data_IF_510345018293
#
_entry.id   IF_510345018293
#
_cell.length_a   1.000
_cell.length_b   1.000
_cell.length_c   1.000
_cell.angle_alpha   90.00
_cell.angle_beta   90.00
_cell.angle_gamma   90.00
#
_symmetry.space_group_name_H-M   'P 1'
#
loop_
_entity.id
_entity.type
_entity.pdbx_description
1 polymer ?
#
# COMPACT_ATOMS: atom_id res chain seq x y z
N UNK A 1 6.89 -31.90 -44.81
CA UNK A 1 6.22 -32.10 -44.17
C UNK A 1 6.47 -31.13 -42.79
N UNK A 2 6.00 -30.20 -42.48
CA UNK A 2 6.09 -29.03 -41.73
C UNK A 2 5.89 -29.73 -39.55
N UNK A 3 7.26 -30.12 -39.27
CA UNK A 3 7.30 -30.25 -37.60
C UNK A 3 6.15 -29.34 -37.23
N UNK A 4 5.04 -28.62 -36.86
CA UNK A 4 4.98 -28.37 -35.67
C UNK A 4 5.42 -28.52 -33.93
N UNK A 5 6.26 -27.29 -34.09
CA UNK A 5 7.46 -27.78 -33.09
C UNK A 5 5.49 -26.83 -31.91
N UNK A 6 5.51 -27.47 -31.10
CA UNK A 6 4.66 -27.79 -30.43
C UNK A 6 5.18 -26.90 -28.90
N UNK A 7 5.67 -25.61 -28.78
CA UNK A 7 6.27 -25.12 -27.63
C UNK A 7 5.01 -25.84 -26.24
N UNK A 8 5.59 -26.74 -25.61
CA UNK A 8 5.23 -27.05 -24.28
C UNK A 8 4.40 -25.79 -23.68
N UNK A 9 3.28 -25.72 -22.95
CA UNK A 9 2.55 -24.77 -22.23
C UNK A 9 3.58 -24.78 -21.27
N UNK A 10 4.24 -23.24 -20.95
CA UNK A 10 4.99 -22.59 -19.80
C UNK A 10 4.41 -22.98 -18.63
N UNK A 11 4.70 -23.80 -17.86
CA UNK A 11 4.30 -23.98 -16.73
C UNK A 11 4.32 -22.86 -15.57
N UNK A 12 3.52 -21.73 -15.86
CA UNK A 12 4.04 -20.55 -15.02
C UNK A 12 2.56 -20.91 -14.35
N UNK A 13 2.84 -20.90 -12.94
CA UNK A 13 1.49 -20.50 -11.85
C UNK A 13 1.54 -19.43 -11.87
N UNK A 14 0.30 -19.37 -11.89
CA UNK A 14 -0.60 -18.12 -11.37
C UNK A 14 -0.92 -17.98 -10.19
N UNK A 15 0.02 -16.33 -9.60
CA UNK A 15 0.62 -16.13 -8.28
C UNK A 15 -0.44 -15.28 -7.74
N UNK A 16 -1.46 -15.15 -7.01
CA UNK A 16 -1.89 -14.04 -6.45
C UNK A 16 -2.02 -13.86 -4.81
N UNK A 17 -1.53 -12.21 -4.25
CA UNK A 17 -1.36 -12.28 -3.25
C UNK A 17 -2.78 -12.08 -2.81
N UNK A 18 -3.23 -12.22 -1.53
CA UNK A 18 -4.25 -12.70 -0.53
C UNK A 18 -4.39 -11.70 0.84
N UNK A 19 -2.59 -10.78 0.60
CA UNK A 19 -2.88 -9.70 1.97
C UNK A 19 -2.27 -8.71 1.62
N UNK A 20 -2.40 -8.16 0.44
CA UNK A 20 -2.35 -7.08 0.04
C UNK A 20 -2.95 -5.33 0.57
N UNK A 21 -2.14 -4.65 1.28
CA UNK A 21 -2.64 -3.67 1.43
C UNK A 21 -2.26 -2.11 0.54
N UNK A 22 -2.96 -1.54 0.67
CA UNK A 22 -2.78 -0.01 -0.15
C UNK A 22 -3.82 1.09 0.91
N UNK A 23 -3.07 2.25 0.26
CA UNK A 23 -3.86 3.66 0.93
C UNK A 23 -2.71 4.61 0.88
N UNK A 24 -3.56 5.61 0.91
CA UNK A 24 -2.66 6.90 1.11
C UNK A 24 -1.62 7.79 2.21
N UNK A 25 -0.92 8.52 1.74
CA UNK A 25 -0.47 8.85 3.19
C UNK A 25 -1.50 9.66 3.63
N UNK A 26 -1.34 9.66 4.90
CA UNK A 26 -2.89 9.98 6.31
C UNK A 26 -3.18 11.78 5.63
N UNK A 27 -2.43 12.60 5.16
CA UNK A 27 -2.59 14.15 5.05
C UNK A 27 -2.81 14.09 3.73
N UNK A 28 -3.20 13.18 2.48
CA UNK A 28 -3.86 13.34 1.03
C UNK A 28 -5.55 12.59 1.24
N UNK A 29 -5.79 12.00 2.46
CA UNK A 29 -6.58 12.19 2.39
C UNK A 29 -8.28 13.03 2.22
N UNK A 30 -7.54 14.06 2.64
CA UNK A 30 -8.14 15.83 2.57
C UNK A 30 -8.27 16.38 1.44
N UNK A 31 -7.72 15.74 0.66
CA UNK A 31 -8.40 16.06 -0.98
C UNK A 31 -9.87 15.57 -1.31
N UNK A 32 -9.55 14.61 -0.66
CA UNK A 32 -11.03 13.33 -1.15
C UNK A 32 -12.31 13.64 -0.24
N UNK A 33 -12.02 14.78 1.04
CA UNK A 33 -12.94 14.94 1.90
C UNK A 33 -13.77 15.70 1.11
N UNK A 34 -15.26 15.53 1.57
CA UNK A 34 -16.30 16.47 1.43
C UNK A 34 -15.57 18.28 2.10
N UNK A 35 -15.60 19.51 1.68
CA UNK A 35 -14.85 20.17 2.49
C UNK A 35 -16.11 20.55 3.63
N UNK A 36 -17.21 20.24 4.09
CA UNK A 36 -17.86 20.30 5.32
C UNK A 36 -16.96 19.90 6.74
N UNK A 37 -16.12 18.79 6.22
CA UNK A 37 -15.33 17.93 7.30
C UNK A 37 -13.50 18.30 7.17
N UNK A 38 -13.04 19.01 5.75
CA UNK A 38 -11.85 19.56 6.04
C UNK A 38 -11.43 20.51 7.67
N UNK A 39 -11.85 21.34 7.90
CA UNK A 39 -11.51 22.16 9.12
C UNK A 39 -11.10 20.84 10.44
N UNK A 40 -12.56 19.91 10.75
CA UNK A 40 -12.22 18.70 11.34
C UNK A 40 -10.96 17.64 11.41
N UNK A 41 -11.01 17.21 10.12
CA UNK A 41 -9.41 16.63 9.89
C UNK A 41 -8.38 17.46 10.05
N UNK A 42 -8.36 18.46 9.60
CA UNK A 42 -6.93 19.31 9.67
C UNK A 42 -6.94 19.41 11.33
N UNK A 43 -8.10 19.47 12.13
CA UNK A 43 -7.79 19.36 13.62
C UNK A 43 -7.11 18.27 14.14
N UNK A 44 -7.53 16.97 13.75
CA UNK A 44 -6.90 15.97 14.34
C UNK A 44 -6.25 15.26 14.02
N UNK A 45 -5.98 15.51 12.33
CA UNK A 45 -4.70 14.89 11.51
C UNK A 45 -3.08 14.42 12.10
N UNK A 46 -2.47 15.73 12.65
CA UNK A 46 -1.37 15.76 13.13
C UNK A 46 -1.29 14.90 14.38
N UNK A 47 -2.12 15.28 15.50
CA UNK A 47 -2.14 14.08 16.73
C UNK A 47 -2.20 12.55 15.97
N UNK A 48 -3.10 12.39 15.27
CA UNK A 48 -3.03 10.88 14.26
C UNK A 48 -1.72 10.61 13.72
N UNK A 49 -1.23 11.10 12.89
CA UNK A 49 0.29 10.69 12.84
C UNK A 49 1.39 10.74 13.62
N UNK A 50 1.13 11.69 14.85
CA UNK A 50 2.08 11.95 15.87
C UNK A 50 2.13 10.80 16.82
N UNK A 51 0.75 9.84 17.01
CA UNK A 51 0.08 8.58 17.19
C UNK A 51 0.98 7.29 16.83
N UNK A 52 0.87 7.41 15.55
CA UNK A 52 1.17 6.17 14.41
C UNK A 52 2.82 6.10 14.37
N UNK A 53 3.28 6.98 14.42
CA UNK A 53 4.97 7.33 14.85
C UNK A 53 4.99 6.87 15.83
N UNK A 54 4.60 7.44 17.16
CA UNK A 54 5.19 6.80 18.44
C UNK A 54 4.80 4.94 18.44
N UNK A 55 3.82 4.47 17.65
CA UNK A 55 3.62 2.94 17.80
C UNK A 55 4.56 2.43 17.31
N UNK A 56 5.11 2.96 16.00
CA UNK A 56 5.89 2.24 15.07
C UNK A 56 7.14 2.32 15.78
N UNK A 57 7.50 2.44 16.54
CA UNK A 57 8.64 2.58 17.54
C UNK A 57 8.83 2.02 18.70
N UNK A 58 7.55 1.81 18.64
CA UNK A 58 7.06 0.49 19.72
C UNK A 58 7.57 -1.38 18.87
N UNK A 59 7.66 -1.12 17.59
CA UNK A 59 7.18 -2.63 16.49
C UNK A 59 8.21 -2.78 15.87
N UNK A 60 8.93 -1.19 15.74
CA UNK A 60 9.86 -1.51 14.60
C UNK A 60 11.58 -1.56 15.23
N UNK A 61 12.31 -2.22 14.39
CA UNK A 61 13.89 -2.03 15.20
C UNK A 61 14.34 -1.04 14.18
N UNK A 62 14.84 0.06 14.71
CA UNK A 62 15.60 0.83 13.21
C UNK A 62 16.60 0.90 12.75
N UNK A 63 17.48 -0.38 13.11
CA UNK A 63 18.40 -0.31 12.24
C UNK A 63 18.13 -1.25 11.27
N UNK A 64 17.18 -1.94 10.79
CA UNK A 64 16.53 -2.32 10.08
C UNK A 64 15.27 -1.96 9.50
N UNK A 65 15.13 -1.09 9.82
CA UNK A 65 13.89 -0.27 8.86
C UNK A 65 14.13 0.89 8.40
N UNK A 66 15.46 1.29 8.47
CA UNK A 66 16.14 2.54 7.96
C UNK A 66 16.90 1.97 6.96
N UNK A 67 17.60 0.94 7.22
CA UNK A 67 18.39 0.14 5.81
C UNK A 67 17.63 -0.40 4.83
N UNK A 68 16.72 -0.91 5.22
CA UNK A 68 15.33 -1.16 4.38
C UNK A 68 14.76 0.00 3.69
N UNK A 69 14.12 1.07 4.27
CA UNK A 69 13.61 2.17 3.84
C UNK A 69 14.74 2.91 2.67
N UNK A 70 15.89 2.84 3.07
CA UNK A 70 17.11 3.43 2.29
C UNK A 70 17.29 2.74 0.93
N UNK A 71 16.65 1.47 0.89
CA UNK A 71 16.95 0.67 -0.63
C UNK A 71 15.66 0.68 -1.47
N UNK A 72 14.72 0.79 -0.57
CA UNK A 72 13.17 0.65 -0.80
C UNK A 72 12.24 1.79 -1.25
N UNK A 73 13.10 2.99 -0.89
CA UNK A 73 12.35 4.16 -0.72
C UNK A 73 11.31 5.10 -2.10
N UNK A 74 11.63 4.58 -2.98
CA UNK A 74 10.94 4.49 -4.67
C UNK A 74 9.54 3.56 -4.56
N UNK A 75 10.14 2.35 -4.03
CA UNK A 75 9.10 1.36 -3.98
C UNK A 75 7.91 2.00 -3.19
N UNK A 76 7.81 2.31 -2.06
CA UNK A 76 7.25 2.72 -1.01
C UNK A 76 5.89 3.49 -1.46
N UNK A 77 6.19 4.33 -2.47
CA UNK A 77 4.80 4.61 -3.75
C UNK A 77 3.80 4.06 -4.25
N UNK A 78 4.42 2.33 -4.12
CA UNK A 78 3.38 1.52 -4.61
C UNK A 78 2.49 0.91 -3.66
N UNK A 79 2.29 1.91 -2.10
CA UNK A 79 1.53 1.69 -1.62
C UNK A 79 -0.16 2.37 -1.83
N UNK A 80 0.19 3.59 -2.41
CA UNK A 80 -1.12 4.76 -3.15
C UNK A 80 -1.11 4.81 -4.74
N UNK A 81 0.78 4.57 -5.45
CA UNK A 81 0.53 5.03 -7.10
C UNK A 81 0.49 3.33 -7.38
N UNK A 82 -0.36 3.13 -8.30
CA UNK A 82 -0.95 1.96 -9.15
C UNK A 82 -0.02 1.41 -10.35
N UNK A 83 0.63 2.30 -10.90
CA UNK A 83 1.67 2.33 -11.60
C UNK A 83 2.73 1.98 -11.17
N UNK A 84 3.59 2.62 -10.26
CA UNK A 84 4.49 1.78 -9.81
C UNK A 84 3.85 0.67 -8.71
N UNK A 85 2.66 0.65 -8.23
CA UNK A 85 2.05 -1.28 -7.27
C UNK A 85 2.65 -2.12 -8.79
N UNK A 86 1.78 -1.88 -10.10
CA UNK A 86 1.53 -2.71 -11.25
C UNK A 86 3.04 -3.26 -11.43
N UNK A 87 4.44 -2.08 -11.48
CA UNK A 87 5.59 -2.21 -11.52
C UNK A 87 6.75 -3.98 -10.73
N UNK A 88 5.61 -3.00 -9.36
CA UNK A 88 6.55 -4.22 -8.31
C UNK A 88 5.31 -5.21 -8.24
N UNK A 89 4.50 -5.73 -8.43
CA UNK A 89 3.80 -6.72 -8.50
C UNK A 89 4.74 -7.43 -9.75
N UNK A 90 4.74 -7.27 -10.88
CA UNK A 90 5.44 -7.48 -11.52
C UNK A 90 6.38 -8.42 -11.92
N UNK A 91 7.24 -7.06 -11.24
CA UNK A 91 8.81 -8.01 -10.35
C UNK A 91 8.94 -8.54 -10.01
N UNK A 92 7.47 -9.00 -9.00
CA UNK A 92 7.57 -10.29 -8.14
C UNK A 92 7.13 -11.41 -8.31
N UNK A 93 6.71 -11.09 -9.64
CA UNK A 93 6.04 -12.25 -10.64
C UNK A 93 4.43 -13.15 -9.86
N UNK A 94 3.84 -11.40 -9.34
CA UNK A 94 2.66 -11.19 -8.83
C UNK A 94 1.56 -11.34 -9.86
N UNK A 95 0.63 -12.07 -10.30
CA UNK A 95 -0.63 -11.79 -11.28
C UNK A 95 -1.63 -11.07 -10.54
N UNK A 96 -2.26 -11.14 -9.64
CA UNK A 96 -2.90 -10.63 -9.41
C UNK A 96 -2.79 -10.68 -7.80
N UNK A 97 -3.76 -9.30 -7.14
CA UNK A 97 -3.87 -8.86 -5.75
C UNK A 97 -5.21 -9.21 -5.19
N UNK A 98 -5.58 -8.93 -3.44
CA UNK A 98 -6.37 -8.91 -3.51
C UNK A 98 -6.16 -7.29 -2.05
N UNK A 99 -6.34 -6.58 -2.16
CA UNK A 99 -6.00 -5.39 -1.55
C UNK A 99 -7.55 -4.82 -0.47
N UNK A 100 -6.61 -4.72 0.33
CA UNK A 100 -7.42 -3.91 1.78
C UNK A 100 -6.39 -2.77 2.03
N UNK A 101 -7.74 -1.94 2.61
CA UNK A 101 -7.47 -0.90 2.93
C UNK A 101 -7.19 0.01 4.20
N UNK A 102 -5.57 0.63 3.53
CA UNK A 102 -4.64 0.90 5.36
C UNK A 102 -4.89 2.20 5.30
N UNK A 103 -3.84 2.29 6.63
CA UNK A 103 -3.58 3.78 6.71
C UNK A 103 -4.78 4.30 7.79
N UNK A 104 -5.47 5.38 7.74
CA UNK A 104 -6.52 6.70 8.38
C UNK A 104 -7.67 5.19 8.25
N UNK A 105 -7.80 4.35 7.20
CA UNK A 105 -9.23 3.67 6.75
C UNK A 105 -8.92 2.57 7.82
N UNK A 106 -8.55 2.22 8.40
CA UNK A 106 -8.10 0.75 8.50
C UNK A 106 -8.56 0.74 10.04
N UNK A 107 -8.81 2.16 10.81
CA UNK A 107 -8.99 2.10 12.25
C UNK A 107 -10.36 2.31 12.13
N UNK A 108 -11.08 3.53 11.50
CA UNK A 108 -11.84 4.29 11.26
C UNK A 108 -12.86 4.20 10.09
N UNK A 109 -12.96 2.91 10.18
CA UNK A 109 -14.22 2.71 8.73
C UNK A 109 -15.31 2.05 10.07
N UNK A 110 -16.51 3.35 9.35
CA UNK A 110 -16.94 4.08 8.64
C UNK A 110 -16.19 5.23 9.36
N UNK A 111 -15.20 5.64 8.24
CA UNK A 111 -14.26 7.18 9.07
C UNK A 111 -14.80 7.88 9.37
N UNK A 112 -15.15 7.94 10.62
CA UNK A 112 -15.33 9.88 11.25
C UNK A 112 -16.61 9.57 11.69
N UNK A 113 -17.22 8.44 12.40
CA UNK A 113 -18.51 8.75 12.83
C UNK A 113 -19.58 9.35 12.14
N UNK A 114 -20.50 8.20 12.06
CA UNK A 114 -21.64 8.93 12.15
C UNK A 114 -22.14 10.08 13.19
#
# INVERSE_FOLDING_TARGET
MTSATHSAPSDRYLVVSTDGHAGLLPEKYRDYLDPQYRERFDATIGAEIAARVAREKDFLIDEFNDKWRAGNNAKLAAAWDSDMRTEVIDADGVTAEVLFPDGITERNAPPFGA
#
